data_IF_586758737682
#
_entry.id   IF_586758737682
#
_cell.length_a   1.000
_cell.length_b   1.000
_cell.length_c   1.000
_cell.angle_alpha   90.00
_cell.angle_beta   90.00
_cell.angle_gamma   90.00
#
_symmetry.space_group_name_H-M   'P 1'
#
loop_
_entity.id
_entity.type
_entity.pdbx_description
1 polymer ?
#
# COMPACT_ATOMS: atom_id res chain seq x y z
N UNK A 1 12.74 -24.71 68.87
CA UNK A 1 11.96 -23.63 68.19
C UNK A 1 11.85 -23.36 66.98
N UNK A 2 10.95 -23.51 65.83
CA UNK A 2 10.49 -23.22 64.77
C UNK A 2 11.19 -23.24 63.72
N UNK A 3 10.49 -24.09 62.34
CA UNK A 3 10.82 -24.04 61.03
C UNK A 3 9.28 -24.38 60.55
N UNK A 4 8.82 -23.40 60.00
CA UNK A 4 7.35 -23.27 59.41
C UNK A 4 7.80 -24.03 57.94
N UNK A 5 7.57 -25.58 57.93
CA UNK A 5 7.58 -26.04 56.44
C UNK A 5 5.77 -26.05 56.35
N UNK A 6 5.13 -25.03 55.16
CA UNK A 6 3.90 -25.62 54.55
C UNK A 6 4.27 -26.28 53.09
N UNK A 7 3.71 -27.55 53.16
CA UNK A 7 3.77 -28.46 51.66
C UNK A 7 2.38 -28.51 51.47
N UNK A 8 2.13 -28.06 50.16
CA UNK A 8 0.65 -27.37 49.49
C UNK A 8 0.69 -29.37 49.27
N UNK A 9 -1.03 -29.89 49.22
CA UNK A 9 -0.99 -31.27 49.03
C UNK A 9 -1.85 -31.33 47.62
N UNK A 10 -0.93 -31.72 46.63
CA UNK A 10 -1.63 -32.51 45.22
C UNK A 10 -2.83 -33.73 45.62
N UNK A 11 -3.95 -33.16 44.89
CA UNK A 11 -5.09 -34.58 44.69
C UNK A 11 -4.79 -35.06 43.29
N UNK A 12 -4.75 -35.94 42.67
CA UNK A 12 -4.67 -36.63 41.92
C UNK A 12 -5.66 -37.58 41.54
N UNK A 13 -6.94 -37.48 40.52
CA UNK A 13 -7.97 -38.63 40.29
C UNK A 13 -7.92 -38.61 38.85
N UNK A 14 -7.84 -40.11 38.61
CA UNK A 14 -8.08 -40.46 37.69
C UNK A 14 -9.28 -40.93 37.23
N UNK A 15 -9.91 -41.03 36.10
CA UNK A 15 -10.55 -41.63 35.71
C UNK A 15 -11.11 -41.99 33.69
N UNK A 16 -11.56 -43.28 33.97
CA UNK A 16 -11.03 -43.86 32.73
C UNK A 16 -12.19 -43.29 30.99
N UNK A 17 -11.53 -43.80 30.27
CA UNK A 17 -12.40 -44.17 29.16
C UNK A 17 -13.26 -45.56 28.73
N UNK A 18 -14.35 -44.31 28.24
CA UNK A 18 -15.38 -45.27 27.70
C UNK A 18 -15.84 -44.50 25.90
N UNK A 19 -16.07 -45.60 25.19
CA UNK A 19 -15.74 -45.77 23.87
C UNK A 19 -17.67 -46.07 23.63
N UNK A 20 -18.63 -45.15 23.24
CA UNK A 20 -19.90 -45.20 23.01
C UNK A 20 -19.41 -45.04 21.10
N UNK A 21 -19.71 -45.48 20.07
CA UNK A 21 -20.51 -45.65 19.24
C UNK A 21 -22.24 -45.48 18.78
N UNK A 22 -22.65 -44.36 18.57
CA UNK A 22 -23.73 -45.06 17.70
C UNK A 22 -25.11 -43.98 17.29
N UNK A 23 -24.75 -43.46 15.81
CA UNK A 23 -25.93 -42.19 15.00
C UNK A 23 -26.21 -41.21 14.76
N UNK A 24 -26.35 -40.48 13.90
CA UNK A 24 -26.43 -39.05 13.73
C UNK A 24 -28.18 -38.51 13.38
N UNK A 25 -28.19 -37.10 14.14
CA UNK A 25 -29.80 -37.24 13.77
C UNK A 25 -29.64 -35.52 14.16
N UNK A 26 -29.58 -34.61 13.23
CA UNK A 26 -30.64 -33.04 13.69
C UNK A 26 -29.63 -32.32 14.12
N UNK A 27 -28.44 -31.92 13.95
CA UNK A 27 -28.11 -30.22 14.07
C UNK A 27 -28.09 -29.44 12.59
N UNK A 28 -29.11 -28.85 12.39
CA UNK A 28 -29.02 -27.95 11.41
C UNK A 28 -28.41 -26.88 11.23
N UNK A 29 -27.46 -27.05 10.64
CA UNK A 29 -26.33 -26.10 9.90
C UNK A 29 -27.07 -25.03 9.01
N UNK A 30 -26.90 -24.17 9.32
CA UNK A 30 -27.39 -23.22 7.99
C UNK A 30 -26.24 -22.73 7.44
N UNK A 31 -25.63 -23.92 6.69
CA UNK A 31 -24.77 -23.29 5.59
C UNK A 31 -26.10 -22.92 4.47
N UNK A 32 -25.28 -21.32 4.53
CA UNK A 32 -26.26 -20.94 3.32
C UNK A 32 -25.03 -21.24 2.10
N UNK A 33 -26.07 -22.11 1.50
CA UNK A 33 -25.72 -22.52 -0.02
C UNK A 33 -25.76 -21.60 -1.15
N UNK A 34 -24.50 -20.42 -0.94
CA UNK A 34 -24.26 -19.94 -2.30
C UNK A 34 -24.35 -20.95 -3.06
N UNK A 35 -25.47 -21.30 -4.33
CA UNK A 35 -25.45 -21.95 -5.52
C UNK A 35 -24.22 -20.80 -6.45
N UNK A 36 -22.92 -21.24 -6.21
CA UNK A 36 -21.98 -21.21 -6.99
C UNK A 36 -22.33 -21.97 -8.31
N UNK A 37 -22.80 -20.37 -9.34
CA UNK A 37 -23.00 -21.18 -10.83
C UNK A 37 -21.44 -21.62 -11.20
N UNK A 38 -21.37 -22.77 -11.29
CA UNK A 38 -20.19 -23.28 -11.86
C UNK A 38 -20.78 -23.35 -13.49
N UNK A 39 -19.77 -22.33 -14.34
CA UNK A 39 -19.86 -22.16 -16.09
C UNK A 39 -19.97 -23.58 -16.37
N UNK A 40 -20.72 -23.58 -17.36
CA UNK A 40 -20.89 -25.10 -17.88
C UNK A 40 -20.09 -25.46 -18.28
N UNK A 41 -19.41 -26.97 -18.21
CA UNK A 41 -18.12 -27.41 -18.90
C UNK A 41 -17.81 -27.05 -19.73
N UNK A 42 -16.24 -26.70 -20.83
CA UNK A 42 -16.02 -26.09 -21.95
C UNK A 42 -16.55 -27.02 -23.35
N UNK A 43 -16.60 -28.27 -22.93
CA UNK A 43 -17.04 -29.63 -23.79
C UNK A 43 -18.42 -29.72 -23.73
N UNK A 44 -19.59 -29.05 -22.98
CA UNK A 44 -20.85 -28.92 -23.29
C UNK A 44 -20.76 -28.64 -25.04
N UNK A 45 -21.71 -29.47 -25.52
CA UNK A 45 -22.07 -29.36 -27.00
C UNK A 45 -21.05 -29.60 -28.15
N UNK A 46 -20.14 -29.52 -27.56
CA UNK A 46 -18.55 -30.26 -28.33
C UNK A 46 -18.28 -31.94 -28.20
N UNK A 47 -18.12 -32.42 -29.02
CA UNK A 47 -17.36 -33.86 -29.55
C UNK A 47 -16.19 -34.02 -28.77
N UNK A 48 -15.39 -32.46 -28.30
CA UNK A 48 -14.09 -32.80 -27.75
C UNK A 48 -13.79 -33.16 -26.23
N UNK A 49 -12.80 -34.23 -26.25
CA UNK A 49 -12.60 -34.10 -24.72
C UNK A 49 -12.07 -32.50 -23.53
N UNK A 50 -12.18 -32.38 -22.24
CA UNK A 50 -11.84 -31.52 -21.76
C UNK A 50 -10.39 -31.80 -21.72
N UNK A 51 -9.57 -32.62 -21.28
CA UNK A 51 -8.51 -32.66 -21.82
C UNK A 51 -7.83 -32.34 -23.06
N UNK A 52 -8.69 -32.08 -23.94
CA UNK A 52 -7.91 -31.29 -25.66
C UNK A 52 -7.98 -29.73 -25.40
N UNK A 53 -8.63 -28.88 -24.24
CA UNK A 53 -8.97 -27.93 -23.69
C UNK A 53 -7.38 -27.43 -23.03
N UNK A 54 -6.50 -26.67 -23.81
CA UNK A 54 -5.24 -26.34 -22.96
C UNK A 54 -6.09 -25.83 -21.79
N UNK A 55 -5.14 -24.97 -20.60
CA UNK A 55 -4.96 -24.01 -19.60
C UNK A 55 -5.72 -22.62 -20.73
N UNK A 56 -6.96 -22.44 -20.05
CA UNK A 56 -7.82 -21.41 -20.56
C UNK A 56 -7.02 -20.15 -21.10
N UNK A 57 -7.62 -19.40 -22.10
CA UNK A 57 -6.12 -17.93 -22.34
C UNK A 57 -6.02 -16.77 -21.43
N UNK A 58 -6.96 -17.11 -20.37
CA UNK A 58 -6.90 -16.54 -19.08
C UNK A 58 -5.69 -17.12 -18.12
N UNK A 59 -5.32 -18.18 -18.39
CA UNK A 59 -3.82 -18.72 -17.97
C UNK A 59 -2.35 -17.86 -18.02
N UNK A 60 -2.52 -17.29 -19.12
CA UNK A 60 -1.40 -16.37 -20.16
C UNK A 60 -2.19 -15.41 -20.16
N UNK A 61 -3.25 -15.10 -20.50
CA UNK A 61 -3.58 -13.49 -20.54
C UNK A 61 -4.61 -13.15 -19.74
N UNK A 62 -4.64 -12.93 -18.56
CA UNK A 62 -5.59 -12.45 -17.58
C UNK A 62 -6.85 -11.74 -18.13
N UNK A 63 -6.65 -10.70 -18.87
CA UNK A 63 -7.19 -9.38 -19.17
C UNK A 63 -8.44 -10.41 -19.82
N UNK A 64 -8.07 -11.42 -20.50
CA UNK A 64 -9.70 -12.39 -21.07
C UNK A 64 -10.87 -12.56 -20.23
N UNK A 65 -10.87 -12.71 -18.63
CA UNK A 65 -11.56 -12.93 -17.87
C UNK A 65 -12.13 -11.93 -17.37
N UNK A 66 -12.00 -10.52 -17.78
CA UNK A 66 -11.92 -9.22 -17.12
C UNK A 66 -11.06 -8.05 -17.02
N UNK A 67 -11.52 -7.03 -16.03
CA UNK A 67 -9.99 -6.11 -15.78
C UNK A 67 -8.97 -6.99 -15.09
N UNK A 68 -8.27 -6.50 -15.36
CA UNK A 68 -7.12 -7.00 -14.83
C UNK A 68 -6.51 -5.55 -13.61
N UNK A 69 -6.30 -6.46 -12.38
CA UNK A 69 -6.05 -5.58 -11.53
C UNK A 69 -4.31 -5.84 -11.22
N UNK A 70 -3.40 -4.92 -11.22
CA UNK A 70 -1.99 -4.67 -11.55
C UNK A 70 -1.06 -4.33 -10.17
N UNK A 71 -1.72 -3.63 -9.24
CA UNK A 71 -1.76 -3.51 -8.21
C UNK A 71 -1.90 -4.24 -7.42
N UNK A 72 -0.95 -5.06 -6.34
CA UNK A 72 -1.40 -5.78 -5.49
C UNK A 72 -1.30 -5.36 -3.72
N UNK A 73 -1.03 -4.07 -3.29
CA UNK A 73 -0.26 -3.44 -2.48
C UNK A 73 -1.83 -3.08 -1.34
N UNK A 74 -2.77 -3.34 -2.21
CA UNK A 74 -4.34 -2.80 -1.48
C UNK A 74 -5.51 -3.23 -1.83
N UNK A 75 -7.05 -2.31 -1.52
CA UNK A 75 -7.88 -3.07 -2.33
C UNK A 75 -8.57 -1.99 -3.14
N UNK A 76 -9.06 -2.22 -4.26
CA UNK A 76 -9.04 -1.15 -5.23
C UNK A 76 -10.86 -1.30 -5.34
N UNK A 77 -11.32 -0.04 -5.20
CA UNK A 77 -12.58 0.21 -5.36
C UNK A 77 -12.68 1.03 -6.62
N UNK A 78 -12.99 0.14 -7.75
CA UNK A 78 -13.39 0.97 -9.26
C UNK A 78 -14.66 1.94 -9.19
N UNK A 79 -15.64 1.94 -8.39
CA UNK A 79 -17.00 2.91 -8.53
C UNK A 79 -16.48 3.99 -7.61
N UNK A 80 -15.77 4.14 -6.99
CA UNK A 80 -14.98 4.81 -6.22
C UNK A 80 -13.98 5.93 -6.82
N UNK A 81 -13.72 4.98 -7.59
CA UNK A 81 -12.02 5.47 -8.08
C UNK A 81 -11.12 5.87 -7.05
N UNK A 82 -10.91 4.61 -5.90
CA UNK A 82 -10.37 4.35 -4.97
C UNK A 82 -9.69 3.13 -4.79
N UNK A 83 -8.24 3.52 -3.86
CA UNK A 83 -7.23 2.41 -3.46
C UNK A 83 -7.07 2.67 -2.04
N UNK A 84 -7.47 1.77 -1.39
CA UNK A 84 -7.23 1.41 0.18
C UNK A 84 -5.66 0.48 0.68
N UNK A 85 -4.95 1.02 0.80
CA UNK A 85 -3.22 0.53 1.26
C UNK A 85 -3.21 0.75 2.62
N UNK A 86 -2.33 0.22 3.12
CA UNK A 86 -1.68 -0.09 4.30
C UNK A 86 -1.13 1.01 4.73
N UNK A 87 -0.82 1.82 5.97
CA UNK A 87 0.24 2.74 6.17
C UNK A 87 0.54 2.45 7.06
N UNK A 88 2.09 2.53 6.71
CA UNK A 88 3.10 2.68 7.66
C UNK A 88 3.68 4.29 8.20
N UNK A 89 4.13 3.49 9.28
CA UNK A 89 4.87 5.03 10.09
C UNK A 89 6.41 4.70 9.96
N UNK A 90 7.26 5.77 10.18
CA UNK A 90 8.48 6.07 10.36
C UNK A 90 8.72 7.59 10.78
N UNK A 91 10.19 7.78 10.15
CA UNK A 91 10.55 8.94 10.90
C UNK A 91 11.97 9.56 9.78
N UNK A 92 11.66 10.74 9.55
CA UNK A 92 13.24 11.04 8.75
C UNK A 92 14.09 11.41 9.90
N UNK A 93 15.16 10.75 9.61
CA UNK A 93 16.69 11.48 10.72
C UNK A 93 16.69 12.45 10.08
N UNK A 94 16.68 13.31 11.53
CA UNK A 94 16.84 15.20 11.81
C UNK A 94 17.99 15.74 11.33
N UNK A 95 18.63 16.26 10.32
CA UNK A 95 19.60 17.18 9.77
C UNK A 95 18.68 18.60 10.80
N UNK A 96 18.61 19.30 11.47
CA UNK A 96 18.96 20.38 11.65
C UNK A 96 20.07 21.45 12.41
N UNK A 97 20.56 22.54 12.01
CA UNK A 97 21.57 23.32 12.20
C UNK A 97 20.61 24.06 13.66
N UNK A 98 19.70 23.89 14.44
CA UNK A 98 19.12 23.78 15.47
C UNK A 98 18.67 22.31 16.82
N UNK A 99 19.50 21.19 15.97
CA UNK A 99 19.84 20.11 16.69
C UNK A 99 18.62 18.99 16.47
N UNK A 100 18.87 17.23 16.93
CA UNK A 100 17.72 16.77 16.43
C UNK A 100 16.50 16.46 16.30
N UNK A 101 15.70 16.98 15.30
CA UNK A 101 14.76 17.02 15.40
C UNK A 101 14.35 15.82 14.25
N UNK A 102 13.74 14.96 14.92
CA UNK A 102 13.10 13.63 14.09
C UNK A 102 11.73 14.10 13.76
N UNK A 103 11.19 14.23 12.28
CA UNK A 103 10.39 14.28 11.63
C UNK A 103 9.72 13.31 11.78
N UNK A 104 8.61 13.16 12.15
CA UNK A 104 7.57 11.63 11.66
C UNK A 104 6.80 11.74 10.02
N UNK A 105 6.90 10.66 10.21
CA UNK A 105 6.35 10.65 8.59
C UNK A 105 5.39 9.42 8.43
N UNK A 106 4.70 9.04 7.07
CA UNK A 106 3.44 7.94 7.14
C UNK A 106 3.76 7.84 5.63
N UNK A 107 3.73 6.35 5.36
CA UNK A 107 4.10 6.41 3.88
C UNK A 107 3.38 4.91 3.70
N UNK A 108 3.14 4.86 2.49
CA UNK A 108 2.54 3.63 1.40
C UNK A 108 3.60 2.63 1.14
N UNK A 109 3.29 1.83 0.91
CA UNK A 109 4.37 0.65 -0.22
C UNK A 109 3.80 0.25 -1.21
N UNK A 110 4.25 0.05 -2.13
CA UNK A 110 3.73 -0.50 -3.69
C UNK A 110 4.04 -1.35 -4.03
N UNK A 111 6.08 -1.35 -4.38
CA UNK A 111 6.60 -2.19 -5.16
C UNK A 111 7.82 -2.26 -4.46
N UNK A 112 8.42 -3.27 -4.60
CA UNK A 112 9.96 -3.96 -4.53
C UNK A 112 11.03 -4.82 -5.47
N UNK A 113 11.99 -4.54 -5.52
CA UNK A 113 12.71 -5.46 -6.22
C UNK A 113 12.79 -6.99 -5.85
N UNK A 114 12.68 -7.10 -4.87
CA UNK A 114 12.70 -8.36 -4.19
C UNK A 114 11.28 -9.15 -4.29
N UNK A 115 11.09 -10.42 -4.88
CA UNK A 115 10.20 -11.46 -5.04
C UNK A 115 9.70 -12.11 -3.74
N UNK A 116 10.46 -12.30 -2.89
CA UNK A 116 9.77 -12.68 -1.79
C UNK A 116 9.34 -12.05 -0.96
N UNK A 117 9.96 -10.52 -0.36
CA UNK A 117 9.75 -9.80 0.19
C UNK A 117 7.76 -8.97 -0.30
N UNK A 118 7.63 -8.98 -1.79
CA UNK A 118 6.98 -8.73 -2.48
C UNK A 118 5.76 -9.85 -2.40
N UNK A 119 6.14 -10.96 -2.26
CA UNK A 119 4.86 -11.78 -2.48
C UNK A 119 4.49 -11.93 -0.68
N UNK A 120 5.18 -11.80 0.56
CA UNK A 120 4.97 -11.86 1.62
C UNK A 120 3.96 -10.39 2.09
N UNK A 121 4.51 -9.26 1.45
CA UNK A 121 3.65 -7.90 2.08
C UNK A 121 2.55 -7.57 0.91
N UNK A 122 2.76 -8.21 -0.24
CA UNK A 122 1.54 -8.39 -1.32
C UNK A 122 1.81 -6.80 -2.16
N UNK A 123 3.14 -6.37 -2.21
CA UNK A 123 3.63 -5.58 -3.26
C UNK A 123 3.96 -5.84 -4.34
N UNK A 124 4.16 -5.10 -5.51
CA UNK A 124 4.38 -5.66 -6.80
C UNK A 124 5.95 -5.48 -6.70
N UNK A 125 5.97 -6.91 -7.99
CA UNK A 125 7.91 -7.52 -7.58
C UNK A 125 8.41 -6.21 -9.16
N UNK A 126 9.11 -5.96 -9.06
CA UNK A 126 9.87 -4.91 -9.87
C UNK A 126 10.93 -4.86 -9.41
N UNK A 127 11.79 -5.72 -10.34
CA UNK A 127 13.13 -6.26 -10.36
C UNK A 127 13.69 -4.72 -11.05
N UNK A 128 13.13 -4.10 -11.94
CA UNK A 128 14.16 -3.21 -12.71
C UNK A 128 13.78 -1.86 -11.66
N UNK A 129 14.00 -1.68 -10.50
CA UNK A 129 14.33 -0.65 -9.20
C UNK A 129 15.51 -1.07 -8.46
N UNK A 130 16.40 -2.39 -9.06
CA UNK A 130 17.77 -2.39 -8.78
C UNK A 130 18.41 -1.32 -9.60
N UNK A 131 18.03 -0.74 -10.91
CA UNK A 131 18.78 -0.05 -11.67
C UNK A 131 18.25 1.62 -10.76
N UNK A 132 17.46 1.92 -10.24
CA UNK A 132 17.62 3.16 -9.18
C UNK A 132 18.34 3.42 -8.47
N UNK A 133 19.24 2.43 -8.25
CA UNK A 133 19.91 2.55 -7.15
C UNK A 133 21.17 3.25 -7.93
N UNK A 134 21.62 3.43 -9.40
CA UNK A 134 23.01 3.39 -9.79
C UNK A 134 22.53 5.47 -9.92
N UNK A 135 21.52 5.69 -10.02
CA UNK A 135 21.47 7.21 -9.81
C UNK A 135 21.09 7.61 -8.21
N UNK A 136 20.71 8.99 -8.29
CA UNK A 136 20.37 9.38 -7.21
C UNK A 136 19.28 9.36 -6.55
N UNK A 137 18.23 8.56 -7.19
CA UNK A 137 16.85 8.26 -6.97
C UNK A 137 16.61 7.30 -5.88
N UNK A 138 17.41 6.84 -4.79
CA UNK A 138 17.01 6.19 -4.40
C UNK A 138 17.83 6.61 -2.87
N UNK A 139 16.89 6.89 -1.72
CA UNK A 139 17.21 7.15 -0.35
C UNK A 139 17.89 6.13 0.47
N UNK A 140 18.37 5.80 1.38
CA UNK A 140 18.68 5.09 2.15
C UNK A 140 17.99 5.05 3.85
N UNK A 141 17.80 3.83 4.31
CA UNK A 141 16.10 3.54 5.18
C UNK A 141 17.16 2.48 5.97
N UNK A 142 16.92 2.60 7.63
CA UNK A 142 16.89 1.81 8.23
C UNK A 142 15.42 1.29 9.12
N UNK A 143 15.82 -0.33 9.41
CA UNK A 143 14.52 -0.77 9.73
C UNK A 143 14.84 -0.82 11.40
N UNK A 144 13.84 -0.13 11.98
CA UNK A 144 14.18 -0.14 13.70
C UNK A 144 13.47 -1.29 14.08
N UNK A 145 14.02 -1.68 15.32
CA UNK A 145 13.30 -2.77 16.27
C UNK A 145 11.84 -2.59 16.58
N UNK A 146 11.58 -1.49 16.48
CA UNK A 146 9.79 -1.41 16.69
C UNK A 146 9.13 -1.51 15.10
N UNK A 147 9.84 -2.40 14.21
CA UNK A 147 9.37 -2.69 12.45
C UNK A 147 9.37 -1.04 11.49
N UNK A 148 9.28 -0.21 12.49
CA UNK A 148 9.15 1.09 11.46
C UNK A 148 10.69 1.82 10.99
N UNK A 149 10.51 2.38 9.87
CA UNK A 149 11.30 2.88 8.96
C UNK A 149 12.27 4.45 9.60
N UNK A 150 13.65 4.54 9.71
CA UNK A 150 14.34 5.73 9.87
C UNK A 150 14.74 5.93 8.61
N UNK A 151 14.42 6.64 7.37
CA UNK A 151 15.08 7.24 6.45
C UNK A 151 16.09 8.61 6.94
N UNK A 152 17.04 8.16 5.98
CA UNK A 152 18.27 9.03 6.52
C UNK A 152 18.04 10.53 5.79
N UNK A 153 17.40 11.08 5.10
CA UNK A 153 17.02 12.44 4.36
C UNK A 153 15.87 12.43 3.87
N UNK A 154 15.23 13.71 3.35
CA UNK A 154 14.21 14.06 2.20
C UNK A 154 12.76 14.10 3.12
N UNK A 155 11.89 15.04 3.14
CA UNK A 155 10.64 14.91 3.53
C UNK A 155 9.85 15.42 2.65
N UNK A 156 8.31 15.68 2.23
CA UNK A 156 7.64 16.34 1.79
C UNK A 156 7.13 17.64 2.74
N UNK A 157 7.19 18.84 1.67
CA UNK A 157 5.97 19.43 2.38
C UNK A 157 4.63 20.02 1.31
N UNK A 158 3.17 19.72 2.43
CA UNK A 158 2.42 19.41 1.54
C UNK A 158 1.76 20.85 1.78
N UNK A 159 2.36 21.69 2.22
CA UNK A 159 1.59 23.24 2.58
C UNK A 159 1.43 23.70 1.30
N UNK A 160 2.30 23.62 -0.19
CA UNK A 160 1.79 24.34 -1.06
C UNK A 160 0.15 24.43 -1.92
N UNK A 161 0.00 25.38 -2.08
CA UNK A 161 -1.72 25.16 -3.01
C UNK A 161 -1.10 25.32 -4.06
N UNK A 162 -1.99 23.98 -4.63
CA UNK A 162 -1.84 23.67 -6.16
C UNK A 162 -2.36 24.18 -7.11
N UNK A 163 -1.60 24.80 -8.30
CA UNK A 163 -2.36 25.41 -9.02
C UNK A 163 -2.54 25.42 -11.05
N UNK A 164 -3.63 25.25 -11.23
CA UNK A 164 -3.65 25.14 -12.60
C UNK A 164 -4.29 26.09 -13.37
N UNK A 165 -3.59 26.92 -14.27
CA UNK A 165 -4.51 27.44 -15.26
C UNK A 165 -4.48 27.64 -16.55
N UNK A 166 -4.98 26.94 -17.01
CA UNK A 166 -5.30 26.44 -18.76
C UNK A 166 -4.72 27.53 -19.29
N UNK A 167 -3.83 27.12 -20.27
CA UNK A 167 -3.40 28.01 -21.41
C UNK A 167 -4.74 28.65 -22.36
N UNK A 168 -4.68 29.38 -23.68
CA UNK A 168 -5.69 30.27 -23.96
C UNK A 168 -6.50 29.34 -25.01
N UNK A 169 -7.56 29.67 -24.71
CA UNK A 169 -8.66 29.14 -25.83
C UNK A 169 -8.08 29.33 -27.67
N UNK A 170 -8.24 28.68 -28.26
CA UNK A 170 -9.04 26.90 -28.44
C UNK A 170 -7.72 25.99 -27.68
N UNK A 171 -6.50 26.53 -27.54
CA UNK A 171 -5.60 25.49 -27.11
C UNK A 171 -5.39 25.66 -25.19
N UNK A 172 -5.72 24.95 -24.65
CA UNK A 172 -6.00 24.94 -23.38
C UNK A 172 -4.22 24.25 -22.60
N UNK A 173 -3.42 23.58 -23.85
CA UNK A 173 -2.35 23.16 -23.41
C UNK A 173 -1.49 24.38 -24.25
N UNK A 174 -0.37 24.04 -23.82
CA UNK A 174 0.17 24.06 -22.00
C UNK A 174 -0.47 24.99 -21.56
N UNK A 175 -0.69 24.59 -20.11
CA UNK A 175 -1.14 25.85 -18.75
C UNK A 175 -0.55 26.64 -19.22
N UNK A 176 -0.88 28.42 -19.09
CA UNK A 176 -0.74 29.01 -18.70
C UNK A 176 0.23 29.55 -17.37
N UNK A 177 -0.07 28.91 -15.72
CA UNK A 177 0.59 28.92 -14.97
C UNK A 177 0.46 27.50 -14.31
N UNK A 178 1.19 26.56 -13.63
CA UNK A 178 0.56 25.61 -12.56
C UNK A 178 2.02 25.60 -11.53
N UNK A 179 1.26 25.15 -10.27
CA UNK A 179 1.87 24.44 -9.21
C UNK A 179 1.54 23.49 -8.39
N UNK A 180 2.67 22.47 -8.44
CA UNK A 180 2.38 21.14 -7.43
C UNK A 180 1.77 21.67 -6.08
N UNK A 181 1.05 20.88 -5.21
CA UNK A 181 0.49 20.88 -3.86
C UNK A 181 1.13 20.44 -2.60
N UNK A 182 1.87 19.12 -3.48
CA UNK A 182 3.18 18.77 -2.79
C UNK A 182 4.08 18.67 -3.12
N UNK A 183 5.36 18.92 -2.42
CA UNK A 183 6.98 19.94 -2.99
C UNK A 183 7.65 18.33 -2.21
N UNK A 184 8.62 18.06 -2.79
CA UNK A 184 9.42 17.04 -2.28
C UNK A 184 11.02 17.91 -1.93
N UNK A 185 11.31 18.06 -0.79
CA UNK A 185 12.78 18.48 -0.09
C UNK A 185 14.06 18.27 -1.55
N UNK A 186 15.15 18.40 -1.62
CA UNK A 186 16.03 18.39 -2.57
C UNK A 186 16.84 17.09 -2.16
N UNK A 187 16.80 16.45 -1.13
CA UNK A 187 16.59 14.84 -0.47
C UNK A 187 15.92 13.91 -1.19
N UNK A 188 14.56 14.37 -1.04
CA UNK A 188 13.00 13.70 -1.48
C UNK A 188 13.41 12.72 -2.79
N UNK A 189 13.19 11.26 -2.82
CA UNK A 189 12.85 10.42 -3.67
C UNK A 189 11.72 9.10 -2.72
N UNK A 190 10.38 8.79 -4.21
CA UNK A 190 10.16 7.88 -2.83
C UNK A 190 10.76 6.41 -2.62
N UNK A 191 12.00 6.41 -3.70
CA UNK A 191 12.19 5.52 -3.41
C UNK A 191 13.32 4.97 -2.49
N UNK A 192 12.96 3.71 -1.25
CA UNK A 192 14.38 3.55 -0.43
C UNK A 192 14.94 2.06 -1.06
N UNK A 193 16.13 2.00 -0.12
CA UNK A 193 16.65 1.04 0.12
C UNK A 193 16.45 0.94 1.75
N UNK A 194 16.79 -0.08 2.20
CA UNK A 194 16.90 -1.25 3.77
C UNK A 194 18.00 -1.04 3.81
N UNK A 195 18.99 -0.24 4.22
CA UNK A 195 20.18 -1.46 4.26
C UNK A 195 20.38 -2.58 5.31
N UNK A 196 19.83 -2.84 6.28
CA UNK A 196 20.15 -3.58 7.58
C UNK A 196 18.95 -4.62 7.56
N UNK A 197 18.43 -4.81 6.07
CA UNK A 197 17.33 -5.86 5.95
C UNK A 197 17.54 -6.12 4.31
N UNK A 198 18.61 -6.91 3.69
CA UNK A 198 18.82 -7.49 2.40
C UNK A 198 18.93 -6.53 1.62
N UNK A 199 19.07 -5.11 1.88
CA UNK A 199 19.44 -4.09 1.08
C UNK A 199 18.43 -4.06 -0.28
N UNK A 200 17.50 -4.46 0.27
CA UNK A 200 16.38 -4.26 -1.24
C UNK A 200 15.69 -2.51 -1.57
N UNK A 201 15.01 -2.60 -2.36
CA UNK A 201 14.84 -1.39 -2.85
C UNK A 201 13.76 -1.62 -2.92
N UNK A 202 12.29 -0.26 -1.92
CA UNK A 202 11.09 -0.44 -2.13
C UNK A 202 10.49 1.31 -2.43
N UNK A 203 9.55 1.16 -3.51
CA UNK A 203 8.74 2.53 -3.76
C UNK A 203 7.69 3.15 -2.49
N UNK A 204 8.14 3.55 -1.86
CA UNK A 204 7.52 4.11 -0.62
C UNK A 204 7.05 6.10 -0.63
N UNK A 205 6.09 6.26 -1.35
CA UNK A 205 5.94 7.45 -0.91
C UNK A 205 5.82 8.02 0.05
N UNK A 206 6.06 9.11 0.49
CA UNK A 206 5.29 9.88 1.93
C UNK A 206 4.07 10.46 1.47
N UNK A 207 2.72 10.11 2.69
CA UNK A 207 1.77 10.48 2.04
C UNK A 207 0.84 11.32 3.33
N UNK A 208 2.01 11.71 4.24
CA UNK A 208 2.14 12.89 5.38
C UNK A 208 3.25 12.79 6.10
N UNK A 209 3.51 14.00 6.58
CA UNK A 209 4.84 14.34 6.86
C UNK A 209 4.54 15.48 8.22
N UNK A 210 5.47 15.34 9.24
CA UNK A 210 5.32 16.60 10.72
C UNK A 210 4.03 16.54 11.09
N UNK A 211 3.46 15.09 11.55
CA UNK A 211 2.24 15.30 11.92
C UNK A 211 2.20 13.49 13.18
N UNK A 212 1.50 13.74 14.24
CA UNK A 212 1.23 13.04 14.78
C UNK A 212 0.52 11.90 14.52
N UNK A 213 0.69 10.73 15.15
CA UNK A 213 -1.12 9.66 14.53
C UNK A 213 -2.03 10.33 15.27
N UNK A 214 -2.50 11.31 16.58
CA UNK A 214 -3.50 11.85 17.24
C UNK A 214 -4.06 13.18 15.83
N UNK A 215 -3.25 13.78 15.70
CA UNK A 215 -3.79 14.58 14.59
C UNK A 215 -4.44 13.93 13.57
N UNK A 216 -3.67 12.88 12.89
CA UNK A 216 -4.09 12.04 11.68
C UNK A 216 -5.57 11.59 11.99
N UNK A 217 -5.55 11.13 13.52
CA UNK A 217 -6.94 9.90 13.73
C UNK A 217 -8.05 11.39 13.11
N UNK A 218 -8.22 12.30 13.13
CA UNK A 218 -8.94 13.43 12.84
C UNK A 218 -9.59 12.90 11.53
N UNK A 219 -8.62 12.19 10.38
CA UNK A 219 -8.87 11.87 9.07
C UNK A 219 -9.72 10.57 9.11
N UNK A 220 -10.02 9.66 9.92
CA UNK A 220 -10.19 8.33 9.48
C UNK A 220 -11.49 8.55 8.62
N UNK A 221 -12.48 9.24 8.81
CA UNK A 221 -13.29 9.37 8.23
C UNK A 221 -13.65 10.27 6.98
N UNK A 222 -12.79 10.75 6.71
CA UNK A 222 -12.57 11.81 5.45
C UNK A 222 -11.92 13.05 5.75
N UNK A 223 -12.26 14.36 4.81
CA UNK A 223 -11.76 15.91 5.16
C UNK A 223 -10.56 16.01 5.92
N UNK A 224 -9.28 15.54 4.66
CA UNK A 224 -8.27 15.30 5.48
C UNK A 224 -7.93 17.42 5.35
N UNK A 225 -6.99 17.52 6.09
CA UNK A 225 -6.30 18.72 6.05
C UNK A 225 -4.43 18.81 5.18
N UNK A 226 -5.36 19.10 3.68
CA UNK A 226 -4.34 18.83 2.44
C UNK A 226 -2.96 19.61 3.17
N UNK A 227 -2.67 20.93 3.96
CA UNK A 227 -1.05 21.69 4.22
C UNK A 227 -0.27 20.29 4.97
N UNK A 228 -1.22 18.91 5.84
CA UNK A 228 -0.33 17.83 6.39
C UNK A 228 -0.01 16.64 5.62
N UNK A 229 -1.14 16.22 4.53
CA UNK A 229 -0.91 14.98 3.84
C UNK A 229 -1.09 15.27 2.30
N UNK A 230 -0.55 14.35 1.43
CA UNK A 230 -0.67 14.12 0.05
C UNK A 230 -2.32 14.56 -0.53
N UNK A 231 -2.32 15.29 -1.44
CA UNK A 231 -3.60 15.89 -2.66
C UNK A 231 -3.88 14.59 -2.61
N UNK A 232 -3.86 13.34 -3.10
CA UNK A 232 -4.48 12.63 -3.22
C UNK A 232 -5.43 11.78 -2.15
N UNK A 233 -5.00 11.55 -0.67
CA UNK A 233 -5.58 11.48 0.32
C UNK A 233 -7.14 11.77 0.97
N UNK A 234 -7.76 10.74 0.90
CA UNK A 234 -9.07 11.00 0.76
C UNK A 234 -9.69 10.40 2.23
N UNK A 235 -9.13 9.69 2.94
CA UNK A 235 -8.91 9.15 4.43
C UNK A 235 -7.89 8.39 4.68
N UNK A 236 -6.86 8.71 6.23
CA UNK A 236 -6.16 8.33 6.52
C UNK A 236 -6.40 8.07 8.09
N UNK A 237 -5.93 6.97 8.12
CA UNK A 237 -6.67 6.52 10.05
C UNK A 237 -4.57 5.80 10.46
N UNK A 238 -4.38 6.30 11.06
CA UNK A 238 -3.41 5.31 12.06
C UNK A 238 -3.53 3.99 12.55
N UNK A 239 -2.82 3.26 12.48
CA UNK A 239 -3.16 1.83 13.36
C UNK A 239 -2.95 1.99 14.81
N UNK A 240 -3.48 1.35 15.50
CA UNK A 240 -3.46 1.50 16.83
C UNK A 240 -3.37 -0.09 17.53
N UNK A 241 -2.54 -0.03 18.43
CA UNK A 241 -1.61 -1.70 19.00
C UNK A 241 -1.10 -2.16 17.80
N UNK A 242 -1.86 -3.57 17.44
CA UNK A 242 -1.05 -4.31 16.77
C UNK A 242 -2.30 -4.18 15.11
N UNK A 243 -2.80 -3.40 15.06
CA UNK A 243 -3.76 -3.13 13.84
C UNK A 243 -2.64 -2.00 13.09
N UNK A 244 -2.57 -2.68 11.60
CA UNK A 244 -2.46 -1.63 11.00
C UNK A 244 -2.60 -0.57 10.46
N UNK A 245 -2.08 0.47 10.24
CA UNK A 245 -3.11 1.73 9.28
C UNK A 245 -3.84 1.32 7.78
N UNK A 246 -4.20 2.68 7.72
CA UNK A 246 -4.80 2.84 6.47
C UNK A 246 -4.61 3.85 5.86
N UNK A 247 -4.73 4.17 4.39
CA UNK A 247 -4.74 4.99 4.28
C UNK A 247 -5.84 4.91 2.32
N UNK A 248 -7.18 5.82 1.88
CA UNK A 248 -7.52 5.72 0.96
C UNK A 248 -7.30 6.66 0.15
N UNK A 249 -6.60 6.72 -1.11
CA UNK A 249 -6.13 7.33 -2.13
C UNK A 249 -6.73 7.30 -3.48
N UNK A 250 -7.05 8.63 -3.79
CA UNK A 250 -7.64 8.54 -5.02
C UNK A 250 -7.27 8.39 -6.48
N UNK A 251 -7.27 7.48 -7.24
CA UNK A 251 -6.65 6.98 -8.22
C UNK A 251 -6.84 8.05 -9.28
N UNK A 252 -5.75 7.87 -10.41
CA UNK A 252 -6.43 8.59 -11.89
C UNK A 252 -6.92 7.69 -12.49
N UNK A 253 -7.86 8.53 -13.46
CA UNK A 253 -8.27 8.18 -14.51
C UNK A 253 -7.11 8.24 -15.80
N UNK A 254 -6.82 7.18 -16.82
CA UNK A 254 -6.41 7.49 -18.04
C UNK A 254 -6.91 6.54 -19.08
N UNK A 255 -6.42 6.64 -19.68
CA UNK A 255 -6.78 5.93 -21.28
C UNK A 255 -5.72 5.05 -21.94
N UNK A 256 -5.44 4.21 -22.18
CA UNK A 256 -4.59 3.24 -22.79
C UNK A 256 -5.34 1.93 -23.75
N UNK A 257 -4.35 1.81 -25.08
CA UNK A 257 -4.91 0.69 -26.14
C UNK A 257 -6.46 0.89 -26.53
N UNK A 258 -6.95 1.95 -26.06
CA UNK A 258 -8.48 2.10 -26.41
C UNK A 258 -9.08 1.58 -25.21
N UNK A 259 -8.85 1.87 -23.82
CA UNK A 259 -9.63 1.44 -22.75
C UNK A 259 -9.18 2.29 -21.66
N UNK A 260 -10.41 2.42 -21.22
CA UNK A 260 -10.33 3.46 -19.74
C UNK A 260 -9.76 2.51 -18.77
N UNK A 261 -8.58 3.28 -17.96
CA UNK A 261 -7.92 2.87 -17.07
C UNK A 261 -7.57 3.42 -15.94
N UNK A 262 -7.62 2.86 -14.75
CA UNK A 262 -7.41 3.41 -13.08
C UNK A 262 -5.51 3.02 -12.62
N UNK A 263 -5.54 4.30 -12.73
CA UNK A 263 -4.01 3.86 -12.27
C UNK A 263 -3.38 4.93 -10.83
N UNK A 264 -2.32 4.21 -9.98
CA UNK A 264 -2.00 5.13 -8.76
C UNK A 264 -0.78 5.58 -9.29
N UNK A 265 -0.49 7.25 -8.87
CA UNK A 265 0.82 8.12 -8.82
C UNK A 265 0.97 8.67 -7.92
N UNK A 266 1.75 8.34 -7.37
CA UNK A 266 2.23 9.49 -5.89
C UNK A 266 3.28 10.58 -6.14
N UNK A 267 4.58 10.11 -7.06
CA UNK A 267 5.17 11.00 -7.29
C UNK A 267 5.47 11.43 -8.82
N UNK A 268 6.42 12.37 -8.69
CA UNK A 268 6.73 12.77 -10.52
C UNK A 268 7.89 13.73 -10.48
N UNK A 269 9.31 13.37 -11.84
CA UNK A 269 10.16 14.20 -11.65
C UNK A 269 9.74 15.56 -12.46
N UNK A 270 8.35 15.78 -12.71
CA UNK A 270 7.68 16.51 -14.04
C UNK A 270 7.04 17.51 -13.07
N UNK A 271 6.88 19.11 -12.89
CA UNK A 271 6.33 19.53 -11.82
C UNK A 271 5.04 20.17 -12.60
N UNK A 272 5.03 19.89 -14.29
CA UNK A 272 3.38 20.18 -14.70
C UNK A 272 2.80 18.61 -14.54
N UNK A 273 3.27 17.58 -14.77
CA UNK A 273 2.74 16.09 -14.08
C UNK A 273 2.49 15.88 -12.53
N UNK A 274 3.33 16.27 -12.04
CA UNK A 274 2.85 16.39 -10.29
C UNK A 274 1.56 17.26 -10.46
N UNK A 275 1.60 18.66 -10.81
CA UNK A 275 0.57 19.57 -10.71
C UNK A 275 -1.05 18.89 -11.19
N UNK A 276 -0.51 18.70 -12.63
CA UNK A 276 -1.74 17.60 -13.18
C UNK A 276 -2.14 16.28 -12.49
N UNK A 277 -1.32 15.72 -11.99
CA UNK A 277 -2.03 13.98 -11.29
C UNK A 277 -2.12 14.96 -10.10
N UNK A 278 -2.46 15.54 -9.25
CA UNK A 278 -2.18 15.69 -7.79
C UNK A 278 -1.14 14.81 -6.78
N UNK A 279 0.16 14.90 -7.33
CA UNK A 279 1.26 14.17 -6.86
C UNK A 279 2.64 14.96 -6.38
N UNK A 280 2.98 14.50 -5.43
CA UNK A 280 4.64 14.58 -5.32
C UNK A 280 5.09 15.13 -6.44
N UNK A 281 6.06 16.69 -6.36
CA UNK A 281 7.20 17.01 -7.10
C UNK A 281 8.25 16.68 -6.41
N UNK A 282 8.92 15.33 -6.58
CA UNK A 282 10.25 15.19 -6.66
C UNK A 282 11.34 15.52 -7.49
N UNK A 283 12.26 16.65 -7.04
CA UNK A 283 13.34 16.74 -8.35
C UNK A 283 14.57 15.36 -8.57
N UNK A 284 14.38 15.10 -7.42
CA UNK A 284 15.62 13.92 -7.17
C UNK A 284 15.40 12.45 -8.19
N UNK A 285 14.12 12.45 -8.46
CA UNK A 285 13.73 11.56 -8.91
C UNK A 285 14.24 10.81 -10.88
N UNK A 286 14.45 12.29 -10.86
CA UNK A 286 15.23 11.95 -12.75
C UNK A 286 16.24 12.25 -12.53
N UNK A 287 17.35 12.44 -11.42
CA UNK A 287 18.69 12.24 -11.40
C UNK A 287 19.48 11.12 -10.61
#
# INVERSE_FOLDING_TARGET
MDTNFSKAKIFMVTTMVAAVFISPSTLLSFAQAQIEFQPVAPSIGAKVPLSYFGPPPSTFQPDLVGPLKLLRAGQVDVNANTVTLPLYHGQIKGNSTTGNVTKKIWYVLTDTNDKGNADQLGLNFSPKLTYAAVGQAVRVATLEKDTSLTFNAGTVDFSPNRTLVPGAAPNAFPPKTFSPGSVGDKDYTPLIRIQNAGNHIYDAPIVAANVDAKRLSAFCNGSPDYSLVHDKVLKICPGTGTSTGTVTLKLTQGFSFGRPVLYLSLDSSNPLAAALEHITYSVRLSL
#
